data_IF_719086902575
#
_entry.id   IF_719086902575
#
_cell.length_a   1.000
_cell.length_b   1.000
_cell.length_c   1.000
_cell.angle_alpha   90.00
_cell.angle_beta   90.00
_cell.angle_gamma   90.00
#
_symmetry.space_group_name_H-M   'P 1'
#
loop_
_entity.id
_entity.type
_entity.pdbx_description
1 polymer ?
#
# COMPACT_ATOMS: atom_id res chain seq x y z
N UNK A 1 -7.25 -4.55 -13.97
CA UNK A 1 -5.97 -3.25 -14.14
C UNK A 1 -6.28 -2.01 -14.97
N UNK A 2 -5.67 -1.09 -13.70
CA UNK A 2 -6.14 0.61 -14.14
C UNK A 2 -4.62 0.98 -14.39
N UNK A 3 -4.71 1.43 -15.63
CA UNK A 3 -3.61 2.66 -16.09
C UNK A 3 -4.05 4.21 -15.96
N UNK A 4 -3.11 4.75 -16.42
CA UNK A 4 -3.06 6.51 -16.13
C UNK A 4 -4.74 6.99 -16.52
N UNK A 5 -5.34 7.83 -15.75
CA UNK A 5 -6.45 8.94 -16.22
C UNK A 5 -7.74 7.80 -15.51
N UNK A 6 -7.66 6.95 -15.77
CA UNK A 6 -8.54 5.67 -15.23
C UNK A 6 -9.56 6.22 -14.18
N UNK A 7 -10.61 5.75 -13.63
CA UNK A 7 -11.44 5.31 -12.05
C UNK A 7 -11.74 3.78 -11.97
N UNK A 8 -12.28 3.94 -10.52
CA UNK A 8 -12.69 2.78 -10.60
C UNK A 8 -13.54 2.62 -9.09
N UNK A 9 -14.32 1.49 -8.94
CA UNK A 9 -15.23 1.36 -7.44
C UNK A 9 -15.17 0.29 -7.40
N UNK A 10 -14.19 -0.63 -7.27
CA UNK A 10 -13.88 -1.93 -6.94
C UNK A 10 -13.24 -2.27 -5.80
N UNK A 11 -13.48 -3.47 -5.51
CA UNK A 11 -13.15 -3.62 -3.96
C UNK A 11 -11.91 -4.22 -3.92
N UNK A 12 -11.16 -4.81 -5.16
CA UNK A 12 -9.78 -4.95 -5.63
C UNK A 12 -9.47 -4.83 -6.88
N UNK A 13 -8.35 -3.77 -6.92
CA UNK A 13 -8.17 -2.68 -8.28
C UNK A 13 -6.86 -3.64 -8.28
N UNK A 14 -6.03 -3.61 -9.94
CA UNK A 14 -4.08 -3.29 -9.73
C UNK A 14 -4.41 -2.18 -10.63
N UNK A 15 -3.35 -1.51 -10.24
CA UNK A 15 -2.82 0.01 -10.73
C UNK A 15 -1.46 -0.64 -11.16
N UNK A 16 -1.12 -0.36 -12.72
CA UNK A 16 -0.64 -0.95 -13.58
C UNK A 16 0.23 0.41 -14.16
N UNK A 17 1.55 0.26 -14.48
CA UNK A 17 2.14 1.04 -15.60
C UNK A 17 0.98 0.85 -17.41
N UNK A 18 1.47 1.97 -18.20
CA UNK A 18 1.01 1.72 -19.18
C UNK A 18 2.02 0.55 -19.89
N UNK A 19 1.73 -0.39 -20.70
CA UNK A 19 2.25 -1.38 -21.43
C UNK A 19 2.75 -2.52 -20.60
N UNK A 20 2.27 -2.18 -19.35
CA UNK A 20 2.26 -3.65 -18.55
C UNK A 20 2.14 -5.13 -19.12
N UNK A 21 3.02 -6.10 -19.06
CA UNK A 21 4.24 -6.29 -17.98
C UNK A 21 5.53 -5.87 -18.53
N UNK A 22 5.77 -4.81 -20.11
CA UNK A 22 6.65 -4.45 -19.80
C UNK A 22 7.27 -3.33 -19.70
N UNK A 23 8.48 -2.87 -18.77
CA UNK A 23 8.57 -1.52 -18.52
C UNK A 23 8.44 -0.29 -19.16
N UNK A 24 7.91 0.81 -18.69
CA UNK A 24 7.70 1.95 -19.24
C UNK A 24 9.08 3.36 -18.83
N UNK A 25 9.36 3.83 -19.86
CA UNK A 25 10.03 5.03 -19.75
C UNK A 25 9.51 6.34 -20.07
N UNK A 26 7.93 6.55 -20.04
CA UNK A 26 7.75 7.64 -20.16
C UNK A 26 7.55 8.43 -18.95
N UNK A 27 7.82 10.24 -19.33
CA UNK A 27 8.05 11.04 -18.46
C UNK A 27 6.49 11.70 -18.30
N UNK A 28 6.42 11.90 -17.04
CA UNK A 28 4.75 12.97 -16.82
C UNK A 28 4.52 12.76 -15.63
N UNK A 29 2.80 12.27 -15.48
CA UNK A 29 2.06 12.68 -14.75
C UNK A 29 1.36 11.36 -15.38
N UNK A 30 0.68 10.69 -14.33
CA UNK A 30 0.05 9.28 -14.37
C UNK A 30 -0.72 9.28 -12.69
N UNK A 31 -2.28 9.45 -12.76
CA UNK A 31 -2.99 9.59 -11.48
C UNK A 31 -3.91 8.24 -12.20
N UNK A 32 -4.81 7.60 -10.88
CA UNK A 32 -5.59 6.94 -11.08
C UNK A 32 -6.91 7.67 -9.29
N UNK A 33 -8.01 7.40 -10.03
CA UNK A 33 -8.80 7.90 -9.06
C UNK A 33 -9.89 6.43 -8.25
N UNK A 34 -9.28 6.41 -7.03
CA UNK A 34 -10.49 5.12 -6.20
C UNK A 34 -11.66 5.88 -5.28
N UNK A 35 -12.89 5.32 -6.42
CA UNK A 35 -13.94 5.62 -5.07
C UNK A 35 -14.17 4.81 -4.21
N UNK A 36 -14.73 5.12 -2.90
CA UNK A 36 -15.12 4.07 -1.73
C UNK A 36 -16.19 3.20 -2.64
N UNK A 37 -16.24 1.73 -2.31
CA UNK A 37 -17.21 0.97 -3.01
C UNK A 37 -18.25 1.07 -2.23
N UNK A 38 -18.52 1.52 -1.03
CA UNK A 38 -19.37 1.68 -0.35
C UNK A 38 -19.34 2.25 1.20
N UNK A 39 -19.52 3.39 1.37
CA UNK A 39 -19.25 3.69 2.74
C UNK A 39 -18.26 3.22 4.32
N UNK A 40 -18.65 2.05 4.20
CA UNK A 40 -18.42 1.22 5.44
C UNK A 40 -17.00 1.19 5.49
N UNK A 41 -16.44 1.24 3.96
CA UNK A 41 -14.52 0.74 4.15
C UNK A 41 -14.26 1.88 4.59
N UNK A 42 -13.10 1.47 5.68
CA UNK A 42 -12.23 2.56 5.94
C UNK A 42 -10.94 2.07 6.37
N UNK A 43 -10.08 0.95 5.66
CA UNK A 43 -9.08 0.44 4.91
C UNK A 43 -8.99 0.45 3.27
N UNK A 44 -7.72 1.06 3.05
CA UNK A 44 -7.27 0.79 1.56
C UNK A 44 -5.76 -0.06 1.71
N UNK A 45 -5.27 -1.19 1.90
CA UNK A 45 -3.96 -1.72 1.63
C UNK A 45 -3.83 -1.14 0.09
N UNK A 46 -2.19 -1.19 -0.09
CA UNK A 46 -1.03 -1.29 -1.15
C UNK A 46 -0.13 -2.46 -0.81
N UNK A 47 -0.33 -3.20 -1.98
CA UNK A 47 0.66 -4.09 -2.10
C UNK A 47 1.73 -3.89 -3.34
N UNK A 48 2.82 -3.93 -2.82
CA UNK A 48 4.04 -3.53 -4.39
C UNK A 48 4.14 -4.63 -4.69
N UNK A 49 3.15 -5.81 -5.69
CA UNK A 49 3.58 -6.90 -6.16
C UNK A 49 4.97 -6.47 -7.30
N UNK A 50 4.90 -5.51 -7.86
CA UNK A 50 6.07 -4.71 -8.57
C UNK A 50 6.43 -3.65 -8.37
N UNK A 51 7.15 -2.94 -7.73
CA UNK A 51 7.43 -1.39 -8.04
C UNK A 51 8.78 -1.26 -8.17
N UNK A 52 8.86 -0.10 -9.06
CA UNK A 52 10.40 0.15 -9.36
C UNK A 52 10.51 1.55 -9.90
N UNK A 53 10.58 2.44 -9.14
CA UNK A 53 11.03 4.00 -9.53
C UNK A 53 12.41 4.41 -9.49
N UNK A 54 12.66 6.16 -9.82
CA UNK A 54 13.68 6.64 -9.82
C UNK A 54 14.09 7.00 -8.27
N UNK A 55 15.37 6.62 -7.76
CA UNK A 55 15.96 6.30 -6.60
C UNK A 55 15.40 7.93 -6.11
N UNK A 56 15.60 7.60 -4.38
CA UNK A 56 15.41 9.13 -3.66
C UNK A 56 17.10 9.24 -4.10
N UNK A 57 16.87 11.05 -3.60
CA UNK A 57 18.19 12.12 -3.51
C UNK A 57 19.25 11.27 -2.65
N UNK A 58 20.49 11.28 -2.89
CA UNK A 58 21.20 10.30 -1.86
C UNK A 58 21.89 11.23 -1.01
N UNK A 59 21.64 12.75 -0.98
CA UNK A 59 21.71 13.51 0.37
C UNK A 59 20.82 13.57 1.03
N UNK A 60 19.58 14.31 0.85
CA UNK A 60 18.44 14.39 1.42
C UNK A 60 17.30 13.19 1.76
N UNK A 61 17.78 11.73 1.02
CA UNK A 61 16.23 11.08 0.79
C UNK A 61 15.17 11.76 0.22
N UNK A 62 14.90 12.20 -0.45
CA UNK A 62 13.62 12.85 -1.27
C UNK A 62 13.70 12.46 -2.21
N UNK A 63 12.30 12.06 -2.81
CA UNK A 63 11.94 11.89 -4.18
C UNK A 63 11.57 12.79 -5.22
N UNK A 64 12.99 13.57 -5.45
CA UNK A 64 12.86 14.57 -6.07
C UNK A 64 12.50 14.56 -7.66
N UNK A 65 12.90 13.10 -8.37
CA UNK A 65 12.82 12.89 -9.61
C UNK A 65 11.31 12.68 -9.95
N UNK A 66 11.32 11.11 -9.43
CA UNK A 66 9.95 9.81 -9.34
C UNK A 66 9.51 9.48 -7.97
N UNK A 67 8.60 10.28 -8.07
CA UNK A 67 7.72 10.10 -7.01
C UNK A 67 6.70 9.33 -6.87
N UNK A 68 5.87 7.90 -5.98
CA UNK A 68 4.35 7.46 -6.08
C UNK A 68 4.01 8.64 -5.14
N UNK A 69 2.67 8.88 -4.91
CA UNK A 69 1.78 9.87 -3.93
C UNK A 69 0.26 8.76 -3.95
N UNK A 70 0.04 8.39 -2.64
CA UNK A 70 -1.53 8.07 -2.49
C UNK A 70 -2.18 9.30 -1.12
N UNK A 71 -3.14 10.00 -1.61
CA UNK A 71 -3.15 10.84 -0.78
C UNK A 71 -5.01 10.67 -1.50
N UNK A 72 -5.46 11.55 -0.53
CA UNK A 72 -7.29 11.74 -0.69
C UNK A 72 -7.61 13.24 0.02
N UNK A 73 -7.89 14.04 -1.13
CA UNK A 73 -8.34 15.64 -1.12
C UNK A 73 -6.44 16.55 -0.31
N UNK A 74 -6.65 17.41 0.22
CA UNK A 74 -5.56 18.25 0.22
C UNK A 74 -4.78 17.62 1.61
N UNK A 75 -5.76 16.93 2.32
CA UNK A 75 -4.60 17.03 3.95
C UNK A 75 -4.16 15.72 4.16
N UNK A 76 -3.94 14.42 3.53
CA UNK A 76 -2.95 13.96 3.94
C UNK A 76 -2.81 12.73 2.53
N UNK A 77 -1.28 12.89 2.42
CA UNK A 77 -0.72 11.91 1.09
C UNK A 77 0.76 11.82 1.94
N UNK A 78 1.12 10.06 0.94
CA UNK A 78 2.31 9.80 1.41
C UNK A 78 2.86 9.55 0.13
N UNK A 79 4.24 9.72 1.05
CA UNK A 79 5.68 9.37 -0.64
C UNK A 79 6.36 8.76 -0.65
N UNK A 80 6.58 8.07 -1.86
CA UNK A 80 7.45 6.67 -1.61
C UNK A 80 8.17 7.15 -3.63
N UNK A 81 9.46 6.40 -3.48
CA UNK A 81 10.25 6.01 -4.80
C UNK A 81 11.23 4.90 -4.48
N UNK A 82 11.95 5.30 -5.84
CA UNK A 82 12.65 3.90 -5.67
C UNK A 82 12.22 2.41 -5.76
N UNK A 83 12.65 1.21 -4.72
CA UNK A 83 12.12 0.38 -5.07
C UNK A 83 11.36 -0.12 -4.02
N UNK A 84 10.28 -0.87 -4.15
CA UNK A 84 9.12 -0.88 -2.95
C UNK A 84 8.89 -2.47 -3.48
N UNK A 85 9.15 -3.35 -4.19
CA UNK A 85 8.46 -4.93 -4.27
C UNK A 85 8.80 -5.71 -2.98
N UNK A 86 7.57 -6.05 -3.32
CA UNK A 86 7.47 -7.26 -1.84
C UNK A 86 6.54 -6.76 -1.02
N UNK A 87 6.54 -5.38 -0.71
CA UNK A 87 5.97 -4.61 0.50
C UNK A 87 4.65 -4.21 0.56
N UNK A 88 4.59 -3.90 1.56
CA UNK A 88 2.39 -3.33 1.76
C UNK A 88 2.34 -2.08 2.05
N UNK A 89 1.90 -1.33 2.04
CA UNK A 89 1.08 0.03 2.94
C UNK A 89 0.07 -0.26 3.31
N UNK A 90 -0.58 0.52 4.36
CA UNK A 90 -2.12 0.85 4.89
C UNK A 90 -2.19 2.72 4.72
N UNK A 91 -3.65 2.52 4.01
CA UNK A 91 -3.88 4.09 3.66
C UNK A 91 -5.47 3.92 4.32
N UNK A 92 -5.68 4.81 5.31
CA UNK A 92 -6.99 4.55 6.27
C UNK A 92 -7.39 6.13 5.39
N UNK A 93 -9.09 5.48 5.04
CA UNK A 93 -10.12 6.18 4.37
C UNK A 93 -11.01 6.46 5.09
N UNK A 94 -11.60 6.16 6.54
CA UNK A 94 -12.56 6.05 7.09
C UNK A 94 -13.33 7.37 7.27
N UNK A 95 -12.35 8.82 7.52
CA UNK A 95 -13.31 9.98 7.51
C UNK A 95 -12.78 10.52 6.32
N UNK A 96 -12.98 9.48 4.99
CA UNK A 96 -12.46 10.50 3.75
C UNK A 96 -13.96 10.49 3.08
N UNK A 97 -14.22 11.60 2.59
CA UNK A 97 -15.37 11.35 1.53
C UNK A 97 -15.13 11.88 0.32
N UNK A 98 -13.96 12.58 -0.25
CA UNK A 98 -13.45 12.75 -1.50
C UNK A 98 -12.62 11.40 -2.13
N UNK A 99 -12.93 11.31 -3.42
CA UNK A 99 -11.79 10.52 -4.23
C UNK A 99 -10.45 10.30 -3.18
N UNK A 100 -10.03 8.66 -3.51
CA UNK A 100 -8.45 8.76 -2.94
C UNK A 100 -8.13 8.72 -4.53
N UNK A 101 -7.17 9.76 -4.47
CA UNK A 101 -6.06 9.68 -5.42
C UNK A 101 -4.90 9.04 -5.32
N UNK A 102 -4.87 8.07 -6.33
CA UNK A 102 -2.94 7.95 -6.46
C UNK A 102 -2.38 8.17 -7.38
N UNK A 103 -1.23 8.84 -7.38
CA UNK A 103 -0.92 9.54 -8.82
C UNK A 103 0.73 9.30 -9.01
N UNK A 104 1.85 9.43 -9.80
CA UNK A 104 3.08 8.66 -10.14
C UNK A 104 3.53 9.88 -10.68
N UNK A 105 4.43 11.06 -10.39
CA UNK A 105 5.32 11.92 -11.18
C UNK A 105 6.89 11.00 -11.41
N UNK A 106 6.41 11.43 -12.83
CA UNK A 106 8.02 11.03 -13.72
C UNK A 106 8.63 12.07 -14.13
N UNK A 107 9.71 11.89 -13.82
CA UNK A 107 10.62 13.05 -14.12
C UNK A 107 11.89 12.82 -15.01
N UNK A 108 12.37 11.44 -14.19
CA UNK A 108 13.83 11.21 -15.28
C UNK A 108 13.85 10.47 -16.15
N UNK A 109 14.68 11.22 -16.83
CA UNK A 109 14.76 10.49 -18.18
C UNK A 109 15.67 9.26 -18.67
N UNK A 110 15.30 8.41 -19.39
CA UNK A 110 16.25 6.96 -20.18
C UNK A 110 16.09 6.12 -19.05
N UNK A 111 14.78 6.06 -17.77
CA UNK A 111 15.31 5.21 -16.60
C UNK A 111 13.78 4.40 -17.34
N UNK A 112 14.06 2.81 -16.82
CA UNK A 112 12.52 1.98 -17.04
C UNK A 112 11.82 1.73 -16.00
N UNK A 113 10.66 2.02 -15.77
CA UNK A 113 10.14 1.88 -14.26
C UNK A 113 8.98 0.50 -14.36
N UNK A 114 8.70 0.16 -14.06
CA UNK A 114 7.73 -1.11 -13.57
C UNK A 114 6.78 -0.67 -12.50
N UNK A 115 5.61 -1.09 -12.44
CA UNK A 115 5.07 -0.86 -11.31
C UNK A 115 3.62 -1.66 -11.42
N UNK A 116 3.56 -2.57 -10.43
CA UNK A 116 1.97 -3.38 -10.07
C UNK A 116 1.32 -3.11 -8.79
N UNK A 117 0.50 -2.53 -8.79
CA UNK A 117 -0.24 -2.40 -6.74
C UNK A 117 -1.34 -2.98 -7.27
N UNK A 118 -1.84 -3.86 -6.13
CA UNK A 118 -2.71 -4.42 -5.90
C UNK A 118 -3.70 -3.57 -4.54
N UNK A 119 -4.33 -2.92 -4.87
CA UNK A 119 -5.85 -2.30 -3.94
C UNK A 119 -6.71 -3.00 -3.47
N UNK A 120 -6.59 -3.76 -2.32
CA UNK A 120 -7.70 -4.31 -1.60
C UNK A 120 -8.07 -2.98 -0.92
N UNK A 121 -9.53 -2.55 -0.52
CA UNK A 121 -10.57 -2.26 0.25
C UNK A 121 -10.53 -2.89 1.17
N UNK A 122 -10.63 -2.64 2.54
CA UNK A 122 -11.55 -3.62 3.53
C UNK A 122 -12.37 -2.79 4.41
N UNK A 123 -13.39 -3.08 5.05
CA UNK A 123 -14.31 -2.74 6.06
C UNK A 123 -13.51 -3.36 7.14
N UNK A 124 -13.92 -2.23 8.22
CA UNK A 124 -13.60 -2.41 9.74
C UNK A 124 -13.22 -4.04 10.50
N UNK A 125 -14.47 -4.20 10.05
CA UNK A 125 -15.34 -5.84 10.58
C UNK A 125 -14.41 -6.94 9.50
N UNK A 126 -14.10 -6.88 8.02
CA UNK A 126 -12.66 -7.36 7.55
C UNK A 126 -11.38 -7.31 7.77
N UNK A 127 -11.16 -6.68 9.12
CA UNK A 127 -9.84 -7.15 9.81
C UNK A 127 -10.53 -8.39 10.55
N UNK A 128 -10.17 -8.95 10.12
CA UNK A 128 -10.43 -10.85 10.32
C UNK A 128 -8.84 -10.95 10.48
N UNK A 129 -8.22 -10.91 11.84
CA UNK A 129 -7.06 -11.60 12.92
C UNK A 129 -5.98 -11.95 11.70
N UNK A 130 -5.28 -10.88 11.54
CA UNK A 130 -3.50 -11.31 12.24
C UNK A 130 -3.49 -11.50 13.89
N UNK A 131 -3.12 -12.93 13.35
CA UNK A 131 -3.58 -13.47 14.75
C UNK A 131 -2.89 -13.11 15.88
N UNK A 132 -3.03 -12.18 16.74
CA UNK A 132 -2.50 -10.83 17.60
C UNK A 132 -3.99 -9.97 18.22
N UNK A 133 -5.06 -10.21 18.11
CA UNK A 133 -6.08 -9.46 18.75
C UNK A 133 -6.83 -10.84 19.61
N UNK A 134 -6.12 -11.23 20.66
CA UNK A 134 -7.02 -11.75 21.56
C UNK A 134 -7.43 -10.46 22.29
N UNK A 135 -8.59 -10.34 21.89
CA UNK A 135 -9.60 -9.03 23.20
C UNK A 135 -9.16 -9.70 24.26
N UNK A 136 -8.17 -9.03 25.01
CA UNK A 136 -8.03 -8.94 26.03
C UNK A 136 -9.24 -7.87 26.74
N UNK A 137 -10.55 -8.87 26.81
CA UNK A 137 -11.00 -9.23 28.52
C UNK A 137 -10.26 -8.56 29.26
N UNK A 138 -10.12 -7.06 30.06
CA UNK A 138 -9.49 -8.13 30.97
C UNK A 138 -10.38 -8.50 32.20
N UNK A 139 -10.16 -9.88 32.31
CA UNK A 139 -10.61 -10.55 33.27
C UNK A 139 -9.51 -10.22 34.42
N UNK A 140 -10.55 -9.35 35.10
CA UNK A 140 -9.65 -8.61 36.63
C UNK A 140 -8.60 -9.60 37.17
N UNK A 141 -8.30 -10.55 37.38
CA UNK A 141 -7.88 -11.65 38.39
C UNK A 141 -7.13 -12.43 37.62
N UNK A 142 -6.72 -12.59 36.49
CA UNK A 142 -5.44 -14.01 36.48
C UNK A 142 -3.72 -13.20 35.75
N UNK A 143 -2.99 -13.17 37.13
CA UNK A 143 -1.57 -12.73 36.58
C UNK A 143 -0.29 -14.03 36.14
N UNK A 144 -0.31 -13.72 34.92
CA UNK A 144 0.52 -15.17 34.03
C UNK A 144 1.98 -15.04 34.12
N UNK A 145 2.54 -15.54 35.48
CA UNK A 145 3.78 -15.77 36.29
C UNK A 145 4.91 -16.72 35.46
N UNK A 146 4.82 -17.01 34.30
CA UNK A 146 5.73 -17.73 33.92
C UNK A 146 6.86 -16.95 32.60
N UNK A 147 7.95 -17.55 33.20
CA UNK A 147 8.80 -16.72 32.14
C UNK A 147 9.70 -17.36 31.48
N UNK A 148 9.12 -17.86 30.37
CA UNK A 148 9.56 -18.98 29.29
C UNK A 148 9.10 -18.39 27.82
N UNK A 149 9.48 -17.33 27.54
CA UNK A 149 9.50 -17.58 26.26
C UNK A 149 9.93 -18.45 25.17
N UNK A 150 8.68 -19.47 24.47
CA UNK A 150 9.47 -20.17 23.31
C UNK A 150 8.92 -19.33 22.33
N UNK A 151 10.42 -19.75 20.95
CA UNK A 151 10.07 -18.64 19.46
C UNK A 151 9.05 -19.24 18.93
N UNK A 152 8.51 -18.85 17.74
CA UNK A 152 7.22 -19.01 17.15
C UNK A 152 7.93 -19.74 15.77
N UNK A 153 9.02 -20.18 15.57
CA UNK A 153 10.12 -20.99 14.20
C UNK A 153 10.86 -21.92 14.70
N UNK A 154 9.67 -23.13 15.12
CA UNK A 154 10.10 -24.64 15.24
C UNK A 154 9.06 -25.45 14.99
N UNK A 155 8.81 -25.24 13.13
CA UNK A 155 8.18 -26.27 12.75
C UNK A 155 8.99 -26.67 11.34
N UNK A 156 10.28 -27.27 12.17
CA UNK A 156 11.06 -28.48 11.16
C UNK A 156 12.03 -28.77 12.28
N UNK A 157 11.79 -29.83 12.64
CA UNK A 157 12.73 -31.35 13.01
C UNK A 157 11.89 -31.93 14.03
N UNK A 158 11.48 -32.82 12.91
CA UNK A 158 10.50 -33.94 13.38
C UNK A 158 11.15 -34.94 12.50
N UNK A 159 12.18 -35.44 12.16
CA UNK A 159 12.96 -36.54 11.51
C UNK A 159 13.95 -36.99 12.47
#
# INVERSE_FOLDING_TARGET
HLTCGQETSNNITYFTNPGFPSPTSDVGECAIQIKKIAPEISQIRLDFLHFTLGQPNRLTGDCDSDVFIVGSGLVRDMRLCGSNSGHHMYFDVDDVNEPIVIYMKLSERNMFRLWEIKLPAFRPDDVEGSGDTVLVQMDETRDCNDRIMMPCDFEEFIM
#
